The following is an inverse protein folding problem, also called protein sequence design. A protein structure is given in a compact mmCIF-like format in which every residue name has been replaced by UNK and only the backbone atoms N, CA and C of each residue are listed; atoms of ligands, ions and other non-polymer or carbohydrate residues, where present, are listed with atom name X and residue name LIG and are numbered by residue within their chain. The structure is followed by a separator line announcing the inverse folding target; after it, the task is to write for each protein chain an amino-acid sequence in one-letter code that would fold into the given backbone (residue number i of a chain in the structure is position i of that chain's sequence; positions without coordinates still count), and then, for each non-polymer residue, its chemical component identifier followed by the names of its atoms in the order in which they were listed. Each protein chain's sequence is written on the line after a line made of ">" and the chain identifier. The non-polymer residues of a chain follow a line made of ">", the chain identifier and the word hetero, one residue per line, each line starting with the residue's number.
data_IF_354799338608
#
_entry.id   IF_354799338608
#
_cell.length_a   1.000
_cell.length_b   1.000
_cell.length_c   1.000
_cell.angle_alpha   90.00
_cell.angle_beta   90.00
_cell.angle_gamma   90.00
#
_symmetry.space_group_name_H-M   'P 1'
#
loop_
_entity.id
_entity.type
_entity.pdbx_description
1 polymer ?
#
# COMPACT_ATOMS: atom_id res chain seq x y z
N UNK A 1 -71.21 27.60 -0.70
CA UNK A 1 -69.82 28.41 -1.17
C UNK A 1 -69.01 28.53 -0.38
N UNK A 2 -67.79 27.43 -0.13
CA UNK A 2 -66.68 27.50 1.24
C UNK A 2 -65.45 27.93 0.20
N UNK A 3 -64.56 28.90 0.84
CA UNK A 3 -63.32 29.23 0.53
C UNK A 3 -62.16 28.00 0.49
N UNK A 4 -61.95 27.73 -0.99
CA UNK A 4 -61.11 26.84 -0.83
C UNK A 4 -59.59 27.26 -0.81
N UNK A 5 -59.22 27.21 0.34
CA UNK A 5 -57.88 27.27 0.83
C UNK A 5 -57.00 26.06 0.66
N UNK A 6 -55.82 26.28 -0.56
CA UNK A 6 -55.03 25.74 -0.87
C UNK A 6 -54.11 25.35 0.91
N UNK A 7 -54.42 23.93 1.20
CA UNK A 7 -53.06 23.81 2.20
C UNK A 7 -51.56 23.71 1.34
N UNK A 8 -50.69 24.26 2.16
CA UNK A 8 -49.92 24.00 1.45
C UNK A 8 -49.21 22.95 1.73
N UNK A 9 -48.73 21.92 1.33
CA UNK A 9 -47.91 20.25 1.42
C UNK A 9 -46.37 20.28 2.32
N UNK A 10 -45.99 21.73 2.28
CA UNK A 10 -44.81 22.02 2.83
C UNK A 10 -44.86 21.81 4.32
N UNK A 11 -45.85 21.00 4.93
CA UNK A 11 -45.39 20.69 6.14
C UNK A 11 -44.99 19.48 5.95
N UNK A 12 -43.49 19.07 5.57
CA UNK A 12 -43.31 18.24 5.89
C UNK A 12 -41.64 18.51 6.66
N UNK A 13 -41.45 18.71 7.87
CA UNK A 13 -41.00 19.10 9.27
C UNK A 13 -40.41 17.61 9.76
N UNK A 14 -39.45 16.75 8.89
CA UNK A 14 -38.30 15.76 8.97
C UNK A 14 -37.32 16.76 9.61
N UNK A 15 -37.09 16.80 10.87
CA UNK A 15 -35.96 17.35 11.25
C UNK A 15 -35.23 15.82 11.38
N UNK A 16 -35.01 15.47 10.22
CA UNK A 16 -33.73 14.37 10.14
C UNK A 16 -32.14 14.23 11.23
N UNK A 17 -32.73 14.31 12.82
CA UNK A 17 -31.75 14.38 13.11
C UNK A 17 -30.88 12.66 13.10
N UNK A 18 -30.27 12.55 11.79
CA UNK A 18 -29.03 12.15 12.02
C UNK A 18 -28.30 13.00 12.46
N UNK A 19 -28.09 12.23 13.56
CA UNK A 19 -26.88 12.79 14.18
C UNK A 19 -25.49 12.53 13.31
N UNK A 20 -25.34 13.27 12.49
CA UNK A 20 -24.30 13.16 11.55
C UNK A 20 -23.52 13.55 12.91
N UNK A 21 -22.26 13.00 12.87
CA UNK A 21 -21.04 12.79 13.50
C UNK A 21 -19.87 13.74 12.83
N UNK A 22 -19.93 14.31 11.91
CA UNK A 22 -19.45 14.90 10.90
C UNK A 22 -17.72 14.83 11.67
N UNK A 23 -17.42 15.19 13.31
CA UNK A 23 -16.21 15.25 14.00
C UNK A 23 -15.57 13.54 13.84
N UNK A 24 -16.55 12.46 14.12
CA UNK A 24 -15.94 11.17 13.82
C UNK A 24 -16.02 10.54 12.10
N UNK A 25 -16.43 11.53 11.59
CA UNK A 25 -16.66 10.81 10.04
C UNK A 25 -15.17 11.49 9.60
N UNK A 26 -14.84 13.08 9.85
CA UNK A 26 -13.36 13.71 9.63
C UNK A 26 -12.22 12.79 10.11
N UNK A 27 -12.40 12.39 11.43
CA UNK A 27 -11.60 11.16 11.87
C UNK A 27 -11.35 10.24 11.14
N UNK A 28 -12.45 9.29 10.82
CA UNK A 28 -12.11 8.74 10.31
C UNK A 28 -11.77 8.39 8.89
N UNK A 29 -12.12 9.75 7.93
CA UNK A 29 -11.23 10.46 7.01
C UNK A 29 -9.57 10.66 7.12
N UNK A 30 -9.28 10.99 8.11
CA UNK A 30 -8.41 11.55 8.24
C UNK A 30 -7.44 10.12 8.64
N UNK A 31 -7.68 9.44 9.37
CA UNK A 31 -7.25 8.01 9.54
C UNK A 31 -7.14 7.39 8.55
N UNK A 32 -8.31 6.99 7.13
CA UNK A 32 -8.05 6.83 6.01
C UNK A 32 -6.83 7.24 5.25
N UNK A 33 -6.86 8.39 5.09
CA UNK A 33 -5.83 9.42 4.06
C UNK A 33 -4.34 9.35 4.82
N UNK A 34 -4.16 8.97 6.59
CA UNK A 34 -3.14 8.59 6.56
C UNK A 34 -2.66 6.97 6.72
N UNK A 35 -3.53 6.50 6.18
CA UNK A 35 -3.22 5.11 5.88
C UNK A 35 -2.65 4.96 4.37
N UNK A 36 -3.43 5.73 4.03
CA UNK A 36 -3.14 5.68 2.36
C UNK A 36 -1.73 6.03 2.17
N UNK A 37 -1.61 7.01 2.28
CA UNK A 37 -0.36 7.96 2.39
C UNK A 37 0.80 7.41 2.40
N UNK A 38 0.92 6.38 4.04
CA UNK A 38 2.25 5.76 4.09
C UNK A 38 1.64 4.29 3.47
N UNK A 39 0.93 3.40 2.93
CA UNK A 39 1.07 2.56 1.73
C UNK A 39 1.86 3.70 0.54
N UNK A 40 1.08 4.40 -0.03
CA UNK A 40 1.59 5.16 -1.00
C UNK A 40 3.59 4.97 -1.03
N UNK A 41 3.51 5.69 0.06
CA UNK A 41 4.88 6.08 0.52
C UNK A 41 5.69 5.00 0.51
N UNK A 42 5.21 3.79 1.21
CA UNK A 42 5.79 2.56 1.00
C UNK A 42 6.32 2.20 -0.26
N UNK A 43 5.38 1.83 -1.20
CA UNK A 43 4.72 1.30 -2.29
C UNK A 43 6.37 2.19 -3.16
N UNK A 44 6.12 3.84 -3.08
CA UNK A 44 7.08 4.39 -3.68
C UNK A 44 8.66 4.14 -3.57
N UNK A 45 8.77 4.28 -2.45
CA UNK A 45 10.04 3.82 -1.54
C UNK A 45 10.60 2.26 -2.13
N UNK A 46 9.89 1.21 -2.20
CA UNK A 46 9.81 -0.43 -2.91
C UNK A 46 10.49 0.39 -4.39
N UNK A 47 9.64 0.91 -5.08
CA UNK A 47 9.48 0.98 -6.46
C UNK A 47 10.62 1.38 -7.08
N UNK A 48 11.02 3.14 -6.15
CA UNK A 48 12.70 3.73 -6.17
C UNK A 48 14.04 2.14 -6.25
N UNK A 49 14.03 1.58 -4.92
CA UNK A 49 14.92 0.43 -4.96
C UNK A 49 14.70 -0.46 -5.54
N UNK A 50 13.76 -0.79 -6.07
CA UNK A 50 13.37 -1.82 -7.36
C UNK A 50 14.39 -1.35 -8.99
N UNK A 51 14.04 -0.37 -9.22
CA UNK A 51 13.96 0.25 -10.90
C UNK A 51 15.39 1.12 -10.76
N UNK A 52 15.96 1.16 -9.66
CA UNK A 52 17.97 1.63 -9.46
C UNK A 52 18.48 0.38 -9.20
N UNK A 53 17.77 -0.74 -8.79
CA UNK A 53 19.01 -2.19 -9.02
C UNK A 53 19.39 -2.53 -10.17
N UNK A 54 20.33 -3.38 -9.80
CA UNK A 54 20.58 -4.25 -11.23
C UNK A 54 19.63 -5.11 -11.50
N UNK A 55 19.69 -6.12 -12.91
CA UNK A 55 18.82 -7.00 -13.38
C UNK A 55 18.77 -8.52 -12.52
N UNK A 56 19.85 -9.03 -12.17
CA UNK A 56 19.74 -9.81 -11.53
C UNK A 56 19.07 -9.93 -9.65
N UNK A 57 18.86 -8.75 -9.10
CA UNK A 57 18.97 -8.06 -7.93
C UNK A 57 17.25 -8.08 -8.25
N UNK A 58 16.96 -7.58 -9.74
CA UNK A 58 15.27 -7.26 -9.64
C UNK A 58 14.48 -8.67 -9.68
N UNK A 59 15.44 -9.32 -10.30
CA UNK A 59 14.75 -11.11 -10.59
C UNK A 59 14.71 -11.67 -9.69
N UNK A 60 15.68 -11.74 -8.47
CA UNK A 60 15.79 -11.94 -7.65
C UNK A 60 14.51 -11.42 -6.46
N UNK A 61 13.99 -10.31 -6.37
CA UNK A 61 13.35 -9.86 -5.82
C UNK A 61 12.00 -10.01 -6.17
N UNK A 62 11.91 -9.46 -7.48
CA UNK A 62 10.68 -9.98 -7.98
C UNK A 62 10.05 -11.64 -7.76
N UNK A 63 10.86 -12.29 -8.11
CA UNK A 63 10.23 -13.84 -8.00
C UNK A 63 9.98 -14.30 -6.06
N UNK A 64 11.53 -13.81 -5.07
CA UNK A 64 10.86 -13.91 -4.08
C UNK A 64 10.24 -13.59 -3.15
N UNK A 65 9.51 -12.08 -3.74
CA UNK A 65 8.79 -10.88 -2.81
C UNK A 65 7.59 -10.41 -3.75
N UNK A 66 7.43 -10.22 -4.80
CA UNK A 66 6.22 -10.00 -5.52
C UNK A 66 5.64 -10.69 -6.30
N UNK A 67 5.81 -11.81 -6.40
CA UNK A 67 5.09 -12.92 -6.66
C UNK A 67 4.23 -13.51 -5.72
N UNK A 68 2.87 -13.35 -5.28
CA UNK A 68 2.06 -14.38 -4.89
C UNK A 68 2.40 -15.57 -4.85
N UNK A 69 2.56 -16.36 -5.48
CA UNK A 69 3.26 -18.01 -5.10
C UNK A 69 4.24 -17.81 -5.56
N UNK A 70 5.77 -17.62 -5.53
CA UNK A 70 7.37 -18.12 -5.48
C UNK A 70 7.34 -19.48 -6.31
N UNK A 71 7.83 -19.66 -6.95
CA UNK A 71 8.42 -20.99 -7.73
C UNK A 71 9.46 -21.38 -6.97
N UNK A 72 10.56 -20.44 -6.97
CA UNK A 72 11.94 -20.42 -6.19
C UNK A 72 12.07 -20.25 -5.22
N UNK A 73 12.92 -20.90 -4.26
CA UNK A 73 13.66 -20.31 -3.21
C UNK A 73 14.79 -19.88 -3.72
N UNK A 74 15.90 -19.09 -2.73
CA UNK A 74 16.76 -18.45 -2.91
C UNK A 74 18.09 -19.46 -3.95
N UNK A 75 17.58 -20.72 -3.14
CA UNK A 75 18.40 -21.57 -3.82
C UNK A 75 18.18 -22.15 -5.21
N UNK A 76 16.87 -22.33 -5.32
CA UNK A 76 16.07 -22.63 -6.38
C UNK A 76 16.50 -21.61 -7.43
N UNK A 77 17.05 -20.51 -7.29
CA UNK A 77 17.02 -19.72 -8.00
C UNK A 77 18.65 -19.56 -8.61
N UNK A 78 19.45 -19.89 -8.09
CA UNK A 78 20.63 -20.64 -8.53
C UNK A 78 20.56 -21.91 -9.32
N UNK A 79 20.35 -23.10 -8.64
CA UNK A 79 19.91 -23.85 -8.91
C UNK A 79 19.24 -24.61 -10.64
N UNK A 80 18.50 -23.47 -10.93
CA UNK A 80 17.85 -23.42 -12.09
C UNK A 80 18.35 -22.53 -12.99
N UNK A 81 19.31 -21.93 -12.50
CA UNK A 81 20.10 -20.89 -13.22
C UNK A 81 18.86 -20.40 -13.87
N UNK A 82 17.99 -19.26 -13.15
CA UNK A 82 17.10 -18.38 -13.02
C UNK A 82 18.43 -17.19 -13.19
N UNK A 83 19.31 -16.95 -12.31
CA UNK A 83 20.03 -16.18 -12.19
C UNK A 83 21.45 -17.10 -12.30
N UNK A 84 22.33 -16.19 -12.66
CA UNK A 84 23.98 -16.69 -13.03
C UNK A 84 24.70 -16.27 -12.50
N UNK A 85 24.69 -16.60 -10.95
CA UNK A 85 25.04 -15.89 -9.61
C UNK A 85 25.33 -17.20 -8.87
N UNK A 86 25.78 -17.23 -7.53
CA UNK A 86 25.67 -18.10 -6.19
C UNK A 86 24.79 -17.60 -5.60
N UNK A 87 24.41 -18.99 -4.85
CA UNK A 87 23.40 -18.47 -3.77
C UNK A 87 23.99 -17.73 -2.58
N UNK A 88 25.52 -17.43 -2.38
CA UNK A 88 25.45 -16.50 -1.49
C UNK A 88 25.83 -15.47 -1.94
N UNK A 89 26.03 -15.35 -3.44
CA UNK A 89 26.22 -13.69 -3.98
C UNK A 89 24.29 -13.45 -4.16
N UNK A 90 23.23 -14.00 -4.42
CA UNK A 90 22.03 -13.84 -4.06
C UNK A 90 21.10 -13.71 -2.66
N UNK A 91 21.91 -14.45 -1.80
CA UNK A 91 21.59 -13.30 -0.36
C UNK A 91 22.31 -12.30 -0.33
N UNK A 92 23.60 -11.75 -0.16
CA UNK A 92 24.05 -10.83 -0.09
C UNK A 92 23.40 -10.01 -1.60
N UNK A 93 23.20 -10.17 -2.18
CA UNK A 93 22.58 -8.63 -2.89
C UNK A 93 20.85 -8.76 -2.56
N UNK A 94 19.78 -9.64 -2.27
CA UNK A 94 18.79 -9.78 -1.18
C UNK A 94 18.96 -8.81 0.17
N UNK A 95 20.39 -9.17 0.98
CA UNK A 95 20.08 -7.98 1.92
C UNK A 95 20.70 -6.90 2.10
N UNK A 96 21.50 -6.43 0.82
CA UNK A 96 21.74 -5.25 0.44
C UNK A 96 20.96 -4.15 -0.30
N UNK A 97 19.45 -5.22 -0.69
CA UNK A 97 18.53 -4.58 -1.59
C UNK A 97 17.31 -4.41 0.01
N UNK A 98 17.24 -5.12 0.61
CA UNK A 98 16.54 -5.01 1.73
C UNK A 98 16.84 -3.86 3.15
N UNK A 99 18.64 -3.97 3.11
CA UNK A 99 19.25 -2.24 3.90
C UNK A 99 18.55 -1.48 3.17
N UNK A 100 19.14 -1.33 1.62
CA UNK A 100 18.63 0.50 1.29
C UNK A 100 16.86 0.40 0.94
N UNK A 101 16.31 -0.63 0.91
CA UNK A 101 14.90 -0.61 1.47
C UNK A 101 14.29 0.05 2.47
N UNK A 102 15.06 -0.02 3.78
CA UNK A 102 14.58 0.10 5.31
C UNK A 102 14.95 1.22 5.75
N UNK A 103 16.34 2.04 4.48
CA UNK A 103 17.04 3.07 5.05
C UNK A 103 15.93 3.85 4.35
N UNK A 104 15.44 3.87 3.17
CA UNK A 104 14.70 4.94 2.54
C UNK A 104 13.03 4.77 3.14
N UNK A 105 12.48 4.08 4.24
CA UNK A 105 11.25 3.55 4.83
C UNK A 105 11.48 4.12 6.09
N UNK A 106 12.91 4.70 6.59
CA UNK A 106 13.35 4.72 8.05
C UNK A 106 13.08 3.87 8.90
N UNK A 107 13.24 2.61 8.54
CA UNK A 107 12.67 1.58 9.29
C UNK A 107 13.78 1.44 10.04
N UNK A 108 15.04 1.88 10.01
CA UNK A 108 16.39 1.03 10.58
C UNK A 108 16.51 1.66 12.19
N UNK A 109 16.68 0.96 12.43
CA UNK A 109 17.40 0.75 14.06
C UNK A 109 18.84 0.76 14.01
N UNK A 110 19.80 1.32 14.56
CA UNK A 110 21.02 1.50 14.85
C UNK A 110 22.00 0.43 15.12
#
# INVERSE_FOLDING_TARGET
>A
MIPHREIDENVGGGKSSKISKPQEQMMITIDADRRLKSLEREKSAIEKCFFESDTDTQIIIKELYFRRYPKYTTEGLSLNHVVNCSIRTIKRMKGAFLRRLASELDIYEP
#
